data_IF_896099116247
#
_entry.id   IF_896099116247
#
_cell.length_a   1.000
_cell.length_b   1.000
_cell.length_c   1.000
_cell.angle_alpha   90.00
_cell.angle_beta   90.00
_cell.angle_gamma   90.00
#
_symmetry.space_group_name_H-M   'P 1'
#
loop_
_entity.id
_entity.type
_entity.pdbx_description
1 polymer ?
#
# COMPACT_ATOMS: atom_id res chain seq x y z
N UNK A 1 -30.09 5.38 29.61
CA UNK A 1 -29.10 4.57 28.83
C UNK A 1 -29.58 4.91 26.67
N UNK A 2 -28.35 5.90 27.01
CA UNK A 2 -29.01 6.42 25.48
C UNK A 2 -28.58 5.27 24.37
N UNK A 3 -29.50 5.07 23.53
CA UNK A 3 -28.99 3.84 22.11
C UNK A 3 -28.04 5.07 21.64
N UNK A 4 -26.97 5.04 21.55
CA UNK A 4 -26.04 5.91 20.62
C UNK A 4 -25.21 4.79 19.96
N UNK A 5 -26.26 2.93 19.34
CA UNK A 5 -25.64 2.00 19.34
C UNK A 5 -26.15 2.21 17.19
N UNK A 6 -26.37 3.17 17.03
CA UNK A 6 -26.95 3.19 15.71
C UNK A 6 -26.54 4.05 14.46
N UNK A 7 -25.36 4.89 15.35
CA UNK A 7 -24.70 5.84 14.12
C UNK A 7 -23.89 5.14 13.71
N UNK A 8 -23.83 4.71 12.01
CA UNK A 8 -23.44 4.08 10.99
C UNK A 8 -21.96 4.81 10.79
N UNK A 9 -20.79 3.63 10.61
CA UNK A 9 -19.57 5.23 10.61
C UNK A 9 -19.56 5.82 9.61
N UNK A 10 -18.62 6.94 10.07
CA UNK A 10 -18.77 7.74 9.08
C UNK A 10 -17.04 8.24 8.76
N UNK A 11 -16.49 8.73 7.57
CA UNK A 11 -15.16 8.71 7.03
C UNK A 11 -14.92 10.05 6.97
N UNK A 12 -13.98 10.66 7.20
CA UNK A 12 -13.58 12.05 7.04
C UNK A 12 -12.98 12.31 5.87
N UNK A 13 -13.25 13.54 4.62
CA UNK A 13 -12.65 13.90 4.09
C UNK A 13 -12.23 15.50 4.11
N UNK A 14 -11.14 15.90 3.87
CA UNK A 14 -10.42 17.29 3.45
C UNK A 14 -10.76 18.02 1.93
N UNK A 15 -10.92 18.71 1.71
CA UNK A 15 -10.85 19.70 0.53
C UNK A 15 -9.34 20.40 0.82
N UNK A 16 -8.61 20.20 0.08
CA UNK A 16 -7.38 21.02 0.18
C UNK A 16 -7.00 22.35 -0.25
N UNK A 17 -8.05 23.27 -1.21
CA UNK A 17 -8.54 24.17 -1.33
C UNK A 17 -9.10 25.19 -0.14
N UNK A 18 -9.68 24.66 0.42
CA UNK A 18 -11.08 24.90 1.57
C UNK A 18 -10.59 24.86 3.36
N UNK A 19 -10.11 23.74 2.72
CA UNK A 19 -9.62 22.68 4.41
C UNK A 19 -10.77 22.85 5.01
N UNK A 20 -12.11 22.59 4.52
CA UNK A 20 -13.49 22.11 5.09
C UNK A 20 -13.17 20.48 4.94
N UNK A 21 -13.42 20.11 6.42
CA UNK A 21 -13.95 18.33 6.58
C UNK A 21 -15.35 17.94 5.89
N UNK A 22 -15.35 17.30 5.12
CA UNK A 22 -17.06 16.61 5.39
C UNK A 22 -16.92 15.27 6.09
N UNK A 23 -18.30 14.57 6.37
CA UNK A 23 -18.29 13.39 6.94
C UNK A 23 -19.00 12.65 5.46
N UNK A 24 -18.48 11.78 5.01
CA UNK A 24 -19.35 10.68 4.14
C UNK A 24 -19.47 9.17 4.96
N UNK A 25 -20.74 9.17 4.89
CA UNK A 25 -21.03 7.76 5.29
C UNK A 25 -20.49 6.18 4.54
N UNK A 26 -20.30 5.31 5.60
CA UNK A 26 -19.54 4.07 5.14
C UNK A 26 -20.78 3.27 5.13
N UNK A 27 -20.79 2.20 3.95
CA UNK A 27 -21.52 1.09 3.68
C UNK A 27 -20.27 -0.36 4.10
N UNK A 28 -21.34 -1.12 4.50
CA UNK A 28 -21.15 -2.92 4.07
C UNK A 28 -20.73 -3.17 2.85
N UNK A 29 -19.70 -3.82 2.74
CA UNK A 29 -19.32 -4.28 1.77
C UNK A 29 -20.24 -5.42 1.90
N UNK A 30 -20.78 -6.22 1.35
CA UNK A 30 -21.71 -7.77 1.33
C UNK A 30 -20.72 -9.32 0.96
N UNK A 31 -19.89 -8.79 0.70
CA UNK A 31 -18.70 -9.74 0.15
C UNK A 31 -17.64 -10.12 1.57
N UNK A 32 -17.35 -9.14 1.43
CA UNK A 32 -16.15 -8.87 2.67
C UNK A 32 -16.83 -8.68 4.38
N UNK A 33 -17.44 -8.24 4.52
CA UNK A 33 -18.14 -8.00 5.49
C UNK A 33 -17.09 -6.82 6.48
N UNK A 34 -16.87 -5.77 4.94
CA UNK A 34 -15.94 -4.96 5.80
C UNK A 34 -16.23 -3.14 5.54
N UNK A 35 -16.15 -2.38 6.30
CA UNK A 35 -17.06 -0.99 5.79
C UNK A 35 -16.28 -0.02 4.92
N UNK A 36 -16.37 0.21 3.58
CA UNK A 36 -16.34 0.78 2.59
C UNK A 36 -16.78 1.88 2.15
N UNK A 37 -16.25 2.83 1.20
CA UNK A 37 -16.65 4.20 0.61
C UNK A 37 -16.84 4.38 -0.42
N UNK A 38 -18.12 4.38 -1.01
CA UNK A 38 -17.91 4.52 -2.38
C UNK A 38 -17.79 5.52 -3.70
N UNK A 39 -17.17 5.66 -4.03
CA UNK A 39 -15.87 6.64 -5.09
C UNK A 39 -17.18 7.83 -5.44
N UNK A 40 -18.12 7.24 -5.73
CA UNK A 40 -19.39 8.11 -6.50
C UNK A 40 -20.37 9.04 -5.38
N UNK A 41 -19.76 8.54 -3.77
CA UNK A 41 -20.19 9.23 -2.69
C UNK A 41 -18.92 10.80 -2.50
N UNK A 42 -18.31 10.20 -2.84
CA UNK A 42 -16.68 11.47 -2.89
C UNK A 42 -16.99 12.10 -3.73
N UNK A 43 -17.40 11.97 -4.81
CA UNK A 43 -17.41 12.85 -6.21
C UNK A 43 -19.08 13.69 -5.93
N UNK A 44 -19.61 13.06 -5.18
CA UNK A 44 -20.70 13.94 -4.98
C UNK A 44 -20.88 14.85 -3.47
N UNK A 45 -19.68 14.81 -3.09
CA UNK A 45 -19.39 15.28 -1.96
C UNK A 45 -18.18 16.48 -2.76
N UNK A 46 -17.93 16.13 -3.59
CA UNK A 46 -16.16 17.12 -3.84
C UNK A 46 -16.39 16.59 -5.57
N UNK A 47 -17.39 17.31 -6.47
CA UNK A 47 -17.49 17.31 -7.83
C UNK A 47 -16.70 17.00 -8.60
N UNK A 48 -15.47 17.24 -8.37
CA UNK A 48 -14.13 17.34 -8.89
C UNK A 48 -12.89 16.65 -8.42
N UNK A 49 -13.44 15.49 -7.38
CA UNK A 49 -12.32 14.56 -7.10
C UNK A 49 -12.11 13.41 -7.86
N UNK A 50 -10.41 13.65 -8.18
CA UNK A 50 -9.92 12.41 -8.83
C UNK A 50 -9.01 11.61 -7.85
N UNK A 51 -8.43 11.78 -7.03
CA UNK A 51 -7.42 10.73 -6.40
C UNK A 51 -7.99 11.40 -5.08
N UNK A 52 -7.16 10.15 -3.97
CA UNK A 52 -7.14 10.28 -2.51
C UNK A 52 -5.65 10.07 -1.97
N UNK A 53 -5.79 10.82 -0.83
CA UNK A 53 -4.14 10.98 -0.44
C UNK A 53 -4.47 10.69 1.43
N UNK A 54 -3.56 10.05 2.30
CA UNK A 54 -3.53 9.79 3.31
C UNK A 54 -2.20 9.95 4.06
N UNK A 55 -1.99 11.18 4.39
CA UNK A 55 -0.33 12.26 4.27
C UNK A 55 0.23 11.89 3.06
N UNK A 56 1.26 11.28 3.33
CA UNK A 56 1.88 10.93 2.03
C UNK A 56 1.84 9.96 1.12
N UNK A 57 0.87 9.13 1.64
CA UNK A 57 0.50 7.80 0.61
C UNK A 57 -1.07 8.29 0.09
N UNK A 58 -0.30 7.56 -1.12
CA UNK A 58 -2.05 7.66 -2.30
C UNK A 58 -2.65 6.67 -1.97
N UNK A 59 -3.72 6.62 -1.77
CA UNK A 59 -4.92 5.44 -1.46
C UNK A 59 -5.52 4.95 -2.71
N UNK A 60 -5.44 3.72 -2.85
CA UNK A 60 -5.65 3.18 -3.77
C UNK A 60 -7.08 2.72 -3.94
N UNK A 61 -7.83 2.42 -4.86
CA UNK A 61 -9.33 1.46 -5.03
C UNK A 61 -9.09 -0.20 -4.91
N UNK A 62 -10.10 0.28 -4.08
CA UNK A 62 -10.09 -1.92 -3.82
C UNK A 62 -9.95 -2.63 -4.85
N UNK A 63 -9.12 -3.97 -4.88
CA UNK A 63 -9.22 -4.07 -5.73
C UNK A 63 -9.58 -5.95 -5.52
N UNK A 64 -9.70 -6.75 -6.06
CA UNK A 64 -10.57 -8.28 -6.04
C UNK A 64 -9.13 -8.88 -6.17
N UNK A 65 -9.59 -10.37 -5.96
CA UNK A 65 -8.90 -11.85 -6.15
C UNK A 65 -8.12 -11.40 -7.16
N UNK A 66 -8.92 -11.37 -8.08
CA UNK A 66 -8.38 -11.47 -9.92
C UNK A 66 -7.44 -10.23 -10.20
N UNK A 67 -6.94 -9.88 -9.19
CA UNK A 67 -6.08 -8.27 -9.51
C UNK A 67 -6.58 -7.25 -10.42
N UNK A 68 -8.45 -6.75 -9.97
CA UNK A 68 -9.20 -6.46 -10.96
C UNK A 68 -9.30 -4.99 -9.76
N UNK A 69 -9.97 -4.07 -10.55
CA UNK A 69 -10.71 -2.95 -9.45
C UNK A 69 -12.20 -3.34 -9.32
N UNK A 70 -12.25 -3.16 -8.02
CA UNK A 70 -13.83 -3.68 -7.74
C UNK A 70 -14.77 -2.44 -8.40
N UNK A 71 -15.88 -3.05 -9.36
CA UNK A 71 -16.48 -1.84 -9.77
C UNK A 71 -17.86 -2.39 -9.38
N UNK A 72 -18.68 -1.12 -8.58
CA UNK A 72 -18.24 0.42 -8.57
C UNK A 72 -17.02 0.57 -7.72
N UNK A 73 -16.43 1.45 -7.96
CA UNK A 73 -15.21 1.97 -7.24
C UNK A 73 -15.85 1.97 -6.12
N UNK A 74 -14.85 2.06 -5.08
CA UNK A 74 -14.89 2.02 -3.64
C UNK A 74 -12.92 1.93 -3.27
N UNK A 75 -13.08 2.78 -1.99
CA UNK A 75 -11.97 2.72 -0.79
C UNK A 75 -12.40 1.60 0.36
N UNK A 76 -10.99 1.58 1.01
CA UNK A 76 -11.18 0.85 2.31
C UNK A 76 -12.05 1.94 3.35
N UNK A 77 -12.29 1.72 4.52
CA UNK A 77 -12.44 2.66 5.79
C UNK A 77 -11.02 2.53 6.48
N UNK A 78 -10.33 4.07 6.78
CA UNK A 78 -9.94 4.22 7.76
C UNK A 78 -9.98 5.13 9.18
N UNK A 79 -10.73 4.00 10.11
CA UNK A 79 -11.08 4.87 10.91
C UNK A 79 -10.17 6.12 11.47
N UNK A 80 -10.75 7.34 12.41
CA UNK A 80 -10.07 8.13 12.90
C UNK A 80 -9.04 9.17 11.92
N UNK A 81 -8.79 8.74 10.44
CA UNK A 81 -8.05 9.26 9.73
C UNK A 81 -9.12 10.46 9.14
N UNK A 82 -8.07 11.63 8.39
CA UNK A 82 -8.67 12.37 7.83
C UNK A 82 -8.35 11.83 6.36
N UNK A 83 -8.72 11.93 5.42
CA UNK A 83 -8.13 11.59 3.96
C UNK A 83 -8.30 13.41 3.25
N UNK A 84 -7.69 13.47 2.39
CA UNK A 84 -7.15 14.37 1.65
C UNK A 84 -7.72 14.38 0.17
N UNK A 85 -8.61 14.61 -0.70
CA UNK A 85 -8.87 14.61 -1.49
C UNK A 85 -8.64 15.38 -2.58
N UNK A 86 -7.69 15.18 -3.48
CA UNK A 86 -7.04 15.71 -4.72
C UNK A 86 -8.27 16.62 -5.71
N UNK A 87 -8.23 17.11 -6.12
CA UNK A 87 -9.21 17.84 -7.00
C UNK A 87 -8.77 18.35 -8.49
N UNK A 88 -9.23 17.56 -9.48
CA UNK A 88 -8.82 18.53 -11.00
C UNK A 88 -8.69 19.40 -11.07
N UNK A 89 -7.80 20.04 -10.99
CA UNK A 89 -7.64 21.34 -11.14
C UNK A 89 -7.13 22.02 -12.49
N UNK A 90 -8.25 21.37 -13.49
CA UNK A 90 -7.93 21.67 -15.10
C UNK A 90 -8.49 23.12 -15.68
N UNK A 91 -9.25 23.75 -15.01
CA UNK A 91 -10.00 24.58 -15.23
C UNK A 91 -9.41 26.31 -14.32
N UNK A 92 -8.32 26.69 -14.46
CA UNK A 92 -8.10 28.45 -14.36
C UNK A 92 -7.17 28.98 -15.21
N UNK A 93 -6.80 28.32 -15.68
CA UNK A 93 -5.25 29.23 -16.78
C UNK A 93 -5.77 29.60 -17.84
N UNK A 94 -6.58 30.54 -18.64
CA UNK A 94 -6.75 31.25 -19.32
C UNK A 94 -6.92 32.57 -18.73
N UNK A 95 -6.40 33.59 -20.14
CA UNK A 95 -6.61 34.56 -19.21
C UNK A 95 -6.16 35.14 -18.33
N UNK A 96 -5.11 36.18 -17.84
CA UNK A 96 -4.83 37.94 -18.84
C UNK A 96 -3.37 37.92 -18.47
N UNK A 97 -2.62 37.96 -20.23
CA UNK A 97 -1.44 38.15 -19.98
C UNK A 97 -0.44 39.22 -19.79
N UNK A 98 0.45 39.15 -18.55
CA UNK A 98 1.33 40.03 -18.28
C UNK A 98 2.42 38.81 -18.12
N UNK A 99 3.31 39.06 -19.01
CA UNK A 99 5.03 38.00 -18.98
C UNK A 99 5.90 38.95 -17.79
N UNK A 100 5.21 38.26 -16.76
CA UNK A 100 7.01 38.67 -15.25
C UNK A 100 7.47 37.36 -14.93
N UNK A 101 8.59 37.72 -15.29
CA UNK A 101 10.35 36.90 -15.50
C UNK A 101 10.13 36.43 -13.75
N UNK A 102 10.70 35.17 -13.34
CA UNK A 102 11.31 35.75 -11.84
C UNK A 102 12.11 34.12 -12.44
N UNK A 103 13.18 34.14 -12.45
CA UNK A 103 14.49 33.68 -12.32
C UNK A 103 15.15 34.40 -10.91
N UNK A 104 14.72 33.53 -9.56
CA UNK A 104 15.20 33.90 -8.85
C UNK A 104 15.32 31.91 -7.32
N UNK A 105 16.66 32.22 -8.13
CA UNK A 105 17.67 30.88 -7.47
C UNK A 105 17.45 31.35 -5.99
N UNK A 106 17.42 30.65 -4.95
CA UNK A 106 17.98 30.77 -3.90
C UNK A 106 18.08 29.66 -3.06
N UNK A 107 19.63 29.24 -2.96
CA UNK A 107 20.22 28.44 -2.59
C UNK A 107 21.03 28.64 -1.27
N UNK A 108 20.47 28.48 -0.08
CA UNK A 108 21.67 28.18 1.08
C UNK A 108 20.25 27.52 1.87
N UNK A 109 20.30 26.38 2.81
CA UNK A 109 21.83 26.25 3.30
C UNK A 109 21.84 26.10 5.28
N UNK A 110 21.36 25.96 5.91
CA UNK A 110 21.89 25.15 7.19
C UNK A 110 21.10 24.47 8.25
N UNK A 111 21.23 23.45 8.31
CA UNK A 111 21.52 22.95 9.89
C UNK A 111 21.08 23.16 10.81
N UNK A 112 19.93 22.26 11.52
CA UNK A 112 19.99 22.26 13.48
C UNK A 112 19.33 21.22 13.57
N UNK A 113 20.32 20.01 14.40
CA UNK A 113 20.35 18.82 15.11
C UNK A 113 19.08 19.42 16.13
N UNK A 114 18.51 18.68 16.41
CA UNK A 114 18.18 17.76 18.15
C UNK A 114 17.48 16.83 17.97
N UNK A 115 17.97 15.98 18.23
CA UNK A 115 17.99 14.75 19.65
C UNK A 115 16.44 14.32 20.22
N UNK A 116 15.73 14.24 20.12
CA UNK A 116 15.02 13.43 20.59
C UNK A 116 14.62 11.73 20.46
N UNK A 117 15.40 10.99 21.60
CA UNK A 117 15.29 9.43 21.19
C UNK A 117 13.25 9.60 22.43
N UNK A 118 12.72 9.06 22.09
CA UNK A 118 12.02 8.65 22.87
C UNK A 118 11.31 7.03 22.08
N UNK A 119 11.50 6.13 23.41
CA UNK A 119 11.85 4.83 23.53
C UNK A 119 10.57 4.06 24.31
N UNK A 120 9.25 4.15 23.49
CA UNK A 120 8.30 3.65 24.18
C UNK A 120 8.05 2.18 23.61
N UNK A 121 8.31 0.87 24.43
CA UNK A 121 8.25 -0.22 23.94
C UNK A 121 6.30 -0.64 24.03
N UNK A 122 6.01 -1.00 22.68
CA UNK A 122 4.92 -1.72 22.50
C UNK A 122 4.58 -3.25 22.62
N UNK A 123 3.85 -3.17 23.88
CA UNK A 123 4.25 -4.70 24.65
C UNK A 123 3.09 -5.73 23.55
N UNK A 124 3.63 -6.81 22.88
CA UNK A 124 2.96 -7.86 21.84
C UNK A 124 1.83 -8.15 22.48
N UNK A 125 0.58 -8.04 22.41
CA UNK A 125 -0.47 -8.37 23.17
C UNK A 125 -0.95 -9.70 21.80
N UNK A 126 -1.15 -10.91 22.40
CA UNK A 126 -0.95 -11.92 21.39
C UNK A 126 -3.12 -11.91 21.60
N UNK A 127 -3.97 -12.06 21.06
CA UNK A 127 -4.81 -12.58 20.95
C UNK A 127 -5.31 -13.77 21.32
N UNK A 128 -6.01 -14.06 22.60
CA UNK A 128 -6.52 -15.05 23.47
C UNK A 128 -7.35 -15.67 22.27
N UNK A 129 -7.00 -16.91 21.87
CA UNK A 129 -7.97 -17.68 20.60
C UNK A 129 -8.87 -17.86 21.70
N UNK A 130 -9.88 -17.57 21.64
CA UNK A 130 -11.89 -17.56 21.94
C UNK A 130 -11.96 -19.21 21.76
N UNK A 131 -12.42 -19.98 22.04
CA UNK A 131 -12.77 -21.17 21.26
C UNK A 131 -14.25 -21.18 21.85
N UNK A 132 -14.93 -20.63 21.35
CA UNK A 132 -16.37 -20.66 20.92
C UNK A 132 -17.02 -22.19 20.71
N UNK A 133 -16.59 -23.20 21.18
CA UNK A 133 -17.49 -24.43 21.13
C UNK A 133 -18.95 -24.62 22.23
N UNK A 134 -20.22 -24.11 20.95
CA UNK A 134 -21.37 -23.56 21.54
C UNK A 134 -21.63 -25.33 21.60
N UNK A 135 -21.50 -25.76 22.50
CA UNK A 135 -22.41 -26.66 23.15
C UNK A 135 -23.96 -26.77 23.32
N UNK A 136 -24.31 -26.86 22.13
CA UNK A 136 -26.02 -27.19 21.92
C UNK A 136 -26.14 -29.13 23.10
N UNK A 137 -26.67 -28.07 24.22
CA UNK A 137 -27.05 -29.31 25.23
C UNK A 137 -28.74 -29.37 24.34
N UNK A 138 -28.59 -31.04 23.72
CA UNK A 138 -30.10 -31.16 23.24
C UNK A 138 -30.64 -31.61 24.51
N UNK A 139 -31.75 -30.64 24.74
CA UNK A 139 -32.69 -30.75 25.91
C UNK A 139 -33.94 -31.54 25.35
N UNK A 140 -33.73 -32.88 25.68
CA UNK A 140 -34.73 -33.91 25.51
C UNK A 140 -36.16 -33.50 26.53
N UNK A 141 -37.25 -33.06 25.70
CA UNK A 141 -38.74 -32.72 26.01
C UNK A 141 -39.22 -33.76 26.69
N UNK A 142 -39.27 -34.25 27.82
CA UNK A 142 -39.89 -35.16 27.81
C UNK A 142 -41.45 -35.26 28.33
N UNK A 143 -42.38 -35.74 27.28
CA UNK A 143 -43.99 -34.97 27.18
C UNK A 143 -44.24 -36.14 28.40
N UNK A 144 -44.71 -35.17 28.86
CA UNK A 144 -45.96 -35.15 30.10
C UNK A 144 -46.62 -36.51 30.08
N UNK A 145 -47.32 -37.44 30.36
CA UNK A 145 -48.41 -38.46 30.03
C UNK A 145 -49.46 -37.80 30.80
N UNK A 146 -50.66 -37.76 30.52
CA UNK A 146 -51.69 -37.82 30.98
C UNK A 146 -52.38 -38.97 31.15
N UNK A 147 -52.36 -39.40 32.73
CA UNK A 147 -53.29 -40.57 33.51
C UNK A 147 -54.58 -40.93 32.58
N UNK A 148 -54.59 -42.27 31.95
CA UNK A 148 -55.63 -43.26 32.01
C UNK A 148 -56.14 -44.37 32.87
N UNK A 149 -56.96 -44.67 32.84
CA UNK A 149 -57.99 -45.34 33.87
C UNK A 149 -57.83 -46.76 33.33
N UNK A 150 -57.34 -47.62 34.34
CA UNK A 150 -57.28 -49.17 34.01
C UNK A 150 -58.32 -50.05 33.41
N UNK A 151 -58.40 -50.57 32.41
CA UNK A 151 -58.72 -52.26 32.87
C UNK A 151 -58.53 -52.34 30.72
N UNK A 152 -58.08 -53.78 30.81
CA UNK A 152 -57.52 -55.06 29.60
C UNK A 152 -56.34 -54.33 28.77
N UNK A 153 -55.71 -55.13 29.13
CA UNK A 153 -54.73 -55.96 28.09
C UNK A 153 -53.42 -56.79 28.22
N UNK A 154 -53.69 -58.17 28.71
CA UNK A 154 -52.32 -58.44 29.06
C UNK A 154 -51.40 -59.52 27.76
N UNK A 155 -52.32 -59.14 26.44
CA UNK A 155 -52.08 -60.18 25.10
C UNK A 155 -50.51 -58.39 24.38
N UNK A 156 -50.55 -57.59 24.71
CA UNK A 156 -49.64 -56.91 24.07
C UNK A 156 -48.39 -56.44 24.44
N UNK A 157 -48.41 -57.14 25.25
CA UNK A 157 -46.80 -56.76 25.90
C UNK A 157 -45.92 -57.44 25.30
N UNK A 158 -45.75 -58.40 24.26
CA UNK A 158 -45.05 -59.04 23.43
C UNK A 158 -44.77 -58.82 22.03
N UNK A 159 -45.87 -57.87 21.46
CA UNK A 159 -45.52 -56.53 20.07
C UNK A 159 -44.76 -55.46 20.48
N UNK A 160 -44.76 -55.15 21.82
CA UNK A 160 -43.83 -53.67 22.11
C UNK A 160 -42.45 -53.89 22.20
N UNK A 161 -42.21 -54.96 23.03
CA UNK A 161 -40.92 -55.75 23.10
C UNK A 161 -39.89 -55.99 21.63
N UNK A 162 -41.27 -56.57 20.62
CA UNK A 162 -39.73 -56.46 19.34
C UNK A 162 -39.39 -55.25 18.19
N UNK A 163 -40.81 -54.03 18.85
CA UNK A 163 -40.55 -53.56 18.19
C UNK A 163 -39.71 -52.02 19.01
N UNK A 164 -39.53 -52.84 20.13
CA UNK A 164 -37.81 -52.03 20.75
C UNK A 164 -36.45 -52.16 20.30
N UNK A 165 -36.65 -53.21 19.99
CA UNK A 165 -35.00 -54.27 19.38
C UNK A 165 -34.91 -53.80 18.10
N UNK A 166 -36.37 -53.70 17.61
CA UNK A 166 -35.46 -53.28 16.04
C UNK A 166 -35.22 -51.73 15.90
N UNK A 167 -36.02 -50.76 16.93
CA UNK A 167 -35.88 -49.30 16.97
C UNK A 167 -34.29 -49.22 18.16
N UNK A 168 -33.69 -50.16 18.40
CA UNK A 168 -32.29 -50.04 19.09
C UNK A 168 -31.52 -50.52 17.97
N UNK A 169 -31.83 -51.24 16.99
CA UNK A 169 -30.87 -52.14 15.67
C UNK A 169 -30.46 -50.75 14.80
N UNK A 170 -31.87 -50.35 14.42
CA UNK A 170 -31.82 -48.91 13.58
C UNK A 170 -31.29 -48.19 14.28
N UNK A 171 -31.62 -47.61 15.22
CA UNK A 171 -30.36 -46.97 16.55
C UNK A 171 -28.66 -46.92 15.81
N UNK A 172 -28.31 -48.09 16.66
CA UNK A 172 -27.29 -48.41 16.39
C UNK A 172 -26.76 -47.99 14.98
N UNK A 173 -27.57 -48.40 13.88
CA UNK A 173 -26.76 -48.50 12.57
C UNK A 173 -26.60 -47.38 12.21
N UNK A 174 -27.66 -46.11 12.31
CA UNK A 174 -27.58 -45.02 12.36
C UNK A 174 -26.36 -44.10 13.00
N UNK A 175 -26.08 -44.52 14.01
CA UNK A 175 -25.19 -43.99 14.63
C UNK A 175 -24.09 -44.14 14.43
N UNK A 176 -23.57 -45.78 13.96
CA UNK A 176 -22.59 -45.96 13.58
C UNK A 176 -22.29 -45.57 11.75
N UNK A 177 -22.88 -45.34 10.74
CA UNK A 177 -23.25 -44.86 9.94
C UNK A 177 -22.77 -43.49 9.81
N UNK A 178 -23.38 -42.41 10.94
CA UNK A 178 -22.83 -41.59 10.87
C UNK A 178 -21.26 -40.91 11.43
N UNK A 179 -21.03 -41.90 12.44
CA UNK A 179 -19.72 -41.82 12.96
C UNK A 179 -18.77 -42.39 11.75
N UNK A 180 -18.70 -43.09 10.89
CA UNK A 180 -17.97 -43.41 9.97
C UNK A 180 -17.75 -42.05 8.90
N UNK A 181 -19.14 -41.54 8.73
CA UNK A 181 -19.01 -40.38 7.60
C UNK A 181 -18.33 -39.36 8.42
N UNK A 182 -18.20 -38.76 9.65
CA UNK A 182 -17.87 -37.66 10.36
C UNK A 182 -16.26 -38.33 10.47
N UNK A 183 -15.94 -39.73 10.62
CA UNK A 183 -14.05 -40.13 10.46
C UNK A 183 -13.31 -39.65 9.07
N UNK A 184 -14.60 -39.91 8.21
CA UNK A 184 -14.14 -39.78 6.71
C UNK A 184 -13.93 -37.91 6.09
N UNK A 185 -14.67 -37.63 6.56
CA UNK A 185 -14.92 -35.99 6.70
C UNK A 185 -13.50 -34.98 7.20
N UNK A 186 -13.27 -35.52 8.74
CA UNK A 186 -12.32 -34.89 9.49
C UNK A 186 -10.99 -35.78 8.61
N UNK A 187 -10.75 -36.92 8.27
CA UNK A 187 -9.75 -37.36 7.37
C UNK A 187 -9.12 -36.10 6.13
N UNK A 188 -10.23 -35.82 5.38
CA UNK A 188 -10.53 -35.00 4.58
C UNK A 188 -10.07 -33.34 4.72
N UNK A 189 -10.26 -33.12 5.89
CA UNK A 189 -10.17 -32.07 6.33
C UNK A 189 -8.49 -31.92 6.93
N UNK A 190 -8.23 -32.75 7.70
CA UNK A 190 -6.55 -33.12 8.02
C UNK A 190 -5.86 -32.99 6.64
N UNK A 191 -6.28 -34.15 5.54
CA UNK A 191 -5.34 -33.85 4.12
C UNK A 191 -5.37 -32.41 3.48
N UNK A 192 -6.04 -31.76 3.84
CA UNK A 192 -6.46 -30.20 3.29
C UNK A 192 -5.37 -29.55 4.18
N UNK A 193 -5.74 -29.48 5.26
CA UNK A 193 -4.73 -28.43 6.04
C UNK A 193 -3.30 -28.75 6.49
N UNK A 194 -3.11 -29.97 5.65
CA UNK A 194 -1.65 -30.80 5.84
C UNK A 194 -0.83 -30.37 4.11
N UNK A 195 -1.82 -29.73 2.99
CA UNK A 195 -2.09 -29.43 1.93
C UNK A 195 -1.62 -27.69 2.30
N UNK A 196 -2.51 -27.49 2.95
CA UNK A 196 -2.40 -25.74 3.29
C UNK A 196 -0.83 -25.45 4.33
N UNK A 197 -0.98 -26.36 4.82
CA UNK A 197 0.79 -25.85 5.72
C UNK A 197 1.59 -26.15 4.56
N UNK A 198 2.00 -26.99 3.93
CA UNK A 198 2.72 -27.63 2.55
C UNK A 198 2.98 -26.29 2.08
N UNK A 199 1.75 -25.80 1.69
CA UNK A 199 1.42 -24.33 0.87
C UNK A 199 2.15 -23.24 1.20
N UNK A 200 1.90 -23.39 2.47
CA UNK A 200 2.46 -21.84 3.36
C UNK A 200 4.46 -21.69 3.56
N UNK A 201 4.56 -23.23 4.24
CA UNK A 201 5.66 -23.83 3.54
C UNK A 201 6.68 -23.45 2.59
N UNK A 202 6.57 -23.09 1.32
CA UNK A 202 6.64 -23.26 -0.29
C UNK A 202 6.94 -21.68 -0.24
N UNK A 203 5.49 -20.89 -0.14
CA UNK A 203 5.57 -19.75 -0.24
C UNK A 203 6.42 -19.07 0.61
N UNK A 204 6.77 -19.08 1.96
CA UNK A 204 7.98 -18.67 3.20
C UNK A 204 9.37 -19.31 2.42
N UNK A 205 9.52 -20.17 1.84
CA UNK A 205 10.50 -20.62 1.28
C UNK A 205 10.85 -19.80 -0.15
N UNK A 206 10.37 -19.76 -1.09
CA UNK A 206 10.45 -18.78 -2.39
C UNK A 206 10.56 -17.16 -1.92
N UNK A 207 9.81 -16.92 -1.26
CA UNK A 207 9.84 -15.58 -0.95
C UNK A 207 11.60 -15.25 0.09
N UNK A 208 11.92 -15.84 0.74
CA UNK A 208 13.02 -15.93 1.29
C UNK A 208 14.18 -15.98 0.34
N UNK A 209 14.02 -16.69 -0.96
CA UNK A 209 14.85 -17.29 -1.93
C UNK A 209 14.85 -15.91 -3.28
N UNK A 210 13.72 -15.89 -2.93
CA UNK A 210 13.50 -14.31 -4.34
C UNK A 210 14.07 -12.69 -3.44
N UNK A 211 14.31 -12.52 -1.93
CA UNK A 211 14.94 -11.63 -0.96
C UNK A 211 16.36 -11.56 -1.11
N UNK A 212 16.65 -12.78 -1.52
CA UNK A 212 18.51 -13.31 -1.31
C UNK A 212 18.87 -12.49 -2.73
N UNK A 213 17.82 -13.20 -4.02
CA UNK A 213 18.30 -12.95 -5.10
C UNK A 213 18.17 -11.26 -5.44
N UNK A 214 17.52 -10.51 -4.82
CA UNK A 214 17.36 -9.40 -4.86
C UNK A 214 18.53 -8.39 -3.82
N UNK A 215 18.84 -8.96 -3.22
CA UNK A 215 20.10 -8.67 -2.47
C UNK A 215 21.54 -8.85 -3.27
N UNK A 216 21.59 -9.93 -3.89
CA UNK A 216 22.61 -10.23 -4.72
C UNK A 216 22.80 -9.28 -6.04
N UNK A 217 21.37 -9.03 -6.47
CA UNK A 217 21.96 -8.23 -7.63
C UNK A 217 21.95 -6.61 -7.24
N UNK A 218 21.22 -6.14 -5.83
CA UNK A 218 21.97 -5.05 -5.59
C UNK A 218 22.96 -4.37 -5.46
N UNK A 219 23.56 -5.08 -4.81
CA UNK A 219 25.15 -5.80 -4.54
C UNK A 219 25.96 -5.73 -5.84
N UNK A 220 25.62 -5.98 -6.56
CA UNK A 220 26.25 -6.11 -7.97
C UNK A 220 26.24 -5.07 -8.78
N UNK A 221 24.47 -4.44 -8.70
CA UNK A 221 24.78 -2.92 -9.40
C UNK A 221 25.28 -2.04 -9.01
N UNK A 222 25.53 -1.96 -7.40
CA UNK A 222 26.78 -1.81 -6.30
C UNK A 222 28.27 -1.90 -6.81
N UNK A 223 28.50 -2.74 -7.44
CA UNK A 223 29.75 -2.67 -7.47
C UNK A 223 30.03 -2.31 -8.95
N UNK A 224 28.95 -2.47 -9.72
CA UNK A 224 29.51 -2.06 -11.07
C UNK A 224 29.46 -0.27 -11.25
N UNK A 225 28.30 0.20 -10.30
CA UNK A 225 28.18 1.87 -10.42
C UNK A 225 30.00 2.17 -9.73
N UNK A 226 30.67 1.58 -8.58
CA UNK A 226 32.11 1.73 -8.03
C UNK A 226 32.90 1.59 -9.53
N UNK A 227 33.01 0.28 -10.08
CA UNK A 227 33.53 0.20 -11.64
C UNK A 227 33.68 1.20 -12.13
N UNK A 228 32.51 1.73 -12.35
CA UNK A 228 32.31 2.74 -13.48
C UNK A 228 32.99 4.21 -12.71
N UNK A 229 32.91 4.36 -11.77
CA UNK A 229 33.36 5.79 -11.35
C UNK A 229 35.02 5.76 -10.87
N UNK A 230 35.60 4.51 -10.62
CA UNK A 230 37.03 3.87 -10.85
C UNK A 230 37.57 4.46 -12.13
N UNK A 231 36.57 3.74 -13.83
CA UNK A 231 36.95 4.26 -14.69
C UNK A 231 36.99 5.42 -15.31
N UNK A 232 36.02 6.23 -14.45
CA UNK A 232 35.78 7.94 -14.83
C UNK A 232 37.13 8.45 -14.19
N UNK A 233 37.81 8.29 -12.35
CA UNK A 233 38.53 8.70 -12.12
C UNK A 233 39.90 8.66 -13.22
N UNK A 234 40.00 7.34 -13.27
CA UNK A 234 41.60 6.87 -13.93
C UNK A 234 41.03 7.51 -15.68
N UNK A 235 40.04 8.14 -16.22
CA UNK A 235 40.51 8.94 -17.33
C UNK A 235 40.36 10.32 -17.12
N UNK A 236 40.15 11.07 -16.23
CA UNK A 236 40.38 12.04 -15.71
C UNK A 236 41.80 12.40 -15.50
N UNK A 237 42.09 11.71 -14.47
CA UNK A 237 43.68 11.58 -13.89
C UNK A 237 44.51 11.76 -15.59
N UNK A 238 43.81 10.76 -16.66
CA UNK A 238 44.95 10.61 -17.53
C UNK A 238 44.73 12.06 -18.17
N UNK A 239 43.85 12.74 -18.31
CA UNK A 239 43.48 13.85 -19.30
C UNK A 239 44.02 14.94 -18.48
N UNK A 240 44.19 15.00 -17.36
CA UNK A 240 44.99 15.95 -16.34
C UNK A 240 46.94 15.47 -16.41
N UNK A 241 47.08 14.43 -16.66
CA UNK A 241 48.48 14.38 -16.79
C UNK A 241 49.45 14.52 -18.02
N UNK A 242 48.09 14.38 -19.44
CA UNK A 242 48.49 14.79 -20.62
C UNK A 242 48.53 16.48 -20.55
N UNK A 243 47.35 17.03 -20.22
CA UNK A 243 47.41 18.37 -20.12
C UNK A 243 48.64 19.30 -19.39
N UNK A 244 49.51 18.58 -18.65
CA UNK A 244 50.74 18.53 -17.50
C UNK A 244 51.57 18.75 -18.56
N UNK A 245 51.59 17.92 -19.23
CA UNK A 245 53.26 17.70 -20.35
C UNK A 245 53.04 18.53 -20.99
N UNK A 246 51.73 19.34 -21.31
CA UNK A 246 52.03 20.42 -22.44
C UNK A 246 52.77 21.93 -21.89
N UNK A 247 52.29 22.57 -21.01
CA UNK A 247 52.54 23.02 -20.61
C UNK A 247 54.14 23.35 -20.13
N UNK A 248 54.70 22.41 -20.01
CA UNK A 248 56.43 21.91 -19.31
C UNK A 248 57.24 22.29 -20.28
N UNK A 249 56.43 22.65 -22.16
CA UNK A 249 57.35 23.11 -23.43
C UNK A 249 56.88 24.67 -23.43
N UNK A 250 57.66 25.72 -23.15
CA UNK A 250 57.74 26.97 -23.63
C UNK A 250 57.21 26.80 -24.33
N UNK A 251 56.33 27.66 -25.06
CA UNK A 251 55.75 28.26 -26.37
C UNK A 251 56.93 28.91 -26.81
N UNK A 252 58.14 28.32 -27.69
CA UNK A 252 58.53 29.22 -28.55
C UNK A 252 57.97 30.64 -28.93
N UNK A 253 58.59 31.50 -27.88
CA UNK A 253 58.22 33.16 -28.20
C UNK A 253 58.64 33.89 -29.59
N UNK A 254 57.88 33.61 -30.94
CA UNK A 254 58.05 34.04 -32.05
C UNK A 254 58.08 35.52 -32.07
N UNK A 255 59.76 36.18 -31.69
CA UNK A 255 59.38 37.55 -31.99
C UNK A 255 59.21 37.90 -33.66
N UNK A 256 58.28 38.21 -33.63
CA UNK A 256 58.08 38.89 -35.34
C UNK A 256 58.75 40.22 -35.06
N UNK A 257 60.60 40.68 -35.89
CA UNK A 257 60.56 42.10 -35.58
C UNK A 257 60.13 42.82 -36.53
N UNK A 258 58.82 43.43 -35.98
CA UNK A 258 58.16 44.24 -37.28
C UNK A 258 59.50 45.65 -37.94
N UNK A 259 59.82 45.57 -39.24
CA UNK A 259 60.31 46.89 -39.66
C UNK A 259 59.99 47.94 -39.28
N UNK A 260 60.76 48.80 -38.40
CA UNK A 260 60.42 50.53 -38.30
C UNK A 260 60.11 50.91 -39.74
N UNK A 261 58.68 51.40 -39.68
CA UNK A 261 57.91 51.75 -40.78
C UNK A 261 58.26 53.43 -40.56
N UNK A 262 59.30 54.00 -41.05
CA UNK A 262 59.65 55.50 -40.85
C UNK A 262 58.33 56.47 -41.37
N UNK A 263 57.05 56.47 -40.40
CA UNK A 263 56.42 58.36 -40.28
C UNK A 263 55.59 58.01 -41.75
N UNK A 264 54.61 57.21 -41.83
CA UNK A 264 53.25 57.67 -42.52
C UNK A 264 52.28 58.19 -41.32
N UNK A 265 52.46 58.09 -40.04
CA UNK A 265 51.56 58.35 -39.52
C UNK A 265 51.61 59.84 -38.74
N UNK A 266 52.64 60.75 -39.07
CA UNK A 266 52.84 62.06 -39.10
C UNK A 266 51.73 63.14 -40.07
N UNK A 267 52.05 62.07 -41.23
CA UNK A 267 51.10 62.86 -42.32
C UNK A 267 49.51 62.77 -42.70
N UNK A 268 49.05 62.40 -41.75
CA UNK A 268 47.50 62.14 -41.43
C UNK A 268 47.05 63.28 -40.32
N UNK A 269 47.88 63.59 -39.33
CA UNK A 269 47.60 64.25 -38.39
C UNK A 269 47.14 65.84 -38.43
N UNK A 270 47.60 66.60 -39.91
CA UNK A 270 47.27 68.10 -39.95
C UNK A 270 45.90 68.28 -41.33
N UNK A 271 45.30 67.09 -41.57
CA UNK A 271 44.23 67.38 -42.33
C UNK A 271 42.56 67.55 -41.31
N UNK A 272 42.64 66.98 -40.39
CA UNK A 272 41.39 67.09 -39.63
C UNK A 272 41.05 68.46 -38.72
N UNK A 273 41.75 69.24 -38.54
CA UNK A 273 41.63 70.60 -37.82
C UNK A 273 41.40 71.60 -38.26
N UNK A 274 41.23 71.93 -39.24
CA UNK A 274 40.14 73.23 -40.05
C UNK A 274 38.59 73.14 -40.56
N UNK A 275 37.87 71.98 -40.06
CA UNK A 275 36.54 72.07 -40.87
C UNK A 275 35.66 72.10 -39.61
N UNK A 276 35.99 73.10 -38.34
CA UNK A 276 34.71 72.85 -37.27
C UNK A 276 35.22 74.19 -37.01
N UNK A 277 35.19 75.38 -37.71
CA UNK A 277 34.77 76.87 -36.58
C UNK A 277 33.68 77.12 -37.39
#
# INVERSE_FOLDING_TARGET
MNNDSDKQPTQAFRDPSTLKVSNIQTVMDPKTGRSIILWRHIQAAFEKAKAIWNGDSLVSFMIDENLEEVIPWRIAYHPGVVLDVVMDTTEQIISTGEAVCLSQIHSAGKEASKDRDDRSNQTVTTPAIADNTTNQSLIIYSKTIPEVSQSSSMLTHNSLHNNSLQTIMSGQFIIKQSIDQHFDRLQIEMDKNKQLQEQVQELQQHTSQELLKKQEEMLQMQQQALDRLANIQSSVQAVLTQTYELHEYPIPRLFIVLPKTVGLREKFKNLLSDQFR
#
